data_IF_799431342913
#
_entry.id   IF_799431342913
#
_cell.length_a   1.000
_cell.length_b   1.000
_cell.length_c   1.000
_cell.angle_alpha   90.00
_cell.angle_beta   90.00
_cell.angle_gamma   90.00
#
_symmetry.space_group_name_H-M   'P 1'
#
loop_
_entity.id
_entity.type
_entity.pdbx_description
1 polymer ?
#
# COMPACT_ATOMS: atom_id res chain seq x y z
N UNK A 1 72.35 35.27 -11.24
CA UNK A 1 71.64 35.47 -12.83
C UNK A 1 70.30 35.19 -12.18
N UNK A 2 69.21 36.79 -12.30
CA UNK A 2 68.11 36.57 -12.52
C UNK A 2 67.30 35.72 -11.64
N UNK A 3 66.50 36.81 -10.66
CA UNK A 3 65.32 37.55 -10.79
C UNK A 3 64.13 36.71 -11.17
N UNK A 4 63.12 37.43 -10.58
CA UNK A 4 61.06 36.01 -10.17
C UNK A 4 60.53 36.22 -8.89
N UNK A 5 60.28 36.67 -8.23
CA UNK A 5 58.71 37.52 -8.47
C UNK A 5 57.97 36.78 -8.49
N UNK A 6 56.96 37.06 -7.21
CA UNK A 6 55.29 37.00 -7.49
C UNK A 6 54.41 35.78 -7.82
N UNK A 7 52.86 35.95 -6.88
CA UNK A 7 52.24 36.25 -6.64
C UNK A 7 51.11 35.62 -6.27
N UNK A 8 50.16 35.69 -5.16
CA UNK A 8 48.98 35.00 -5.55
C UNK A 8 48.78 33.98 -4.96
N UNK A 9 47.59 33.23 -4.09
CA UNK A 9 46.94 33.92 -3.54
C UNK A 9 45.86 32.67 -2.26
N UNK A 10 45.54 34.06 -1.79
CA UNK A 10 44.76 33.33 -0.77
C UNK A 10 43.29 32.58 -1.13
N UNK A 11 43.08 30.93 -1.39
CA UNK A 11 42.16 30.67 -1.77
C UNK A 11 41.32 30.56 -0.66
N UNK A 12 39.95 31.26 -0.25
CA UNK A 12 39.14 31.19 0.82
C UNK A 12 38.48 29.52 0.60
N UNK A 13 38.32 28.85 1.53
CA UNK A 13 37.75 27.75 1.92
C UNK A 13 36.42 28.73 1.69
N UNK A 14 35.80 28.11 0.69
CA UNK A 14 34.07 28.54 0.68
C UNK A 14 33.79 27.52 1.45
N UNK A 15 32.71 27.67 2.45
CA UNK A 15 32.27 26.52 2.89
C UNK A 15 31.01 26.24 1.72
N UNK A 16 31.23 25.37 1.26
CA UNK A 16 30.16 24.56 0.53
C UNK A 16 29.02 24.35 1.90
N UNK A 17 28.11 24.78 1.36
CA UNK A 17 27.19 24.41 2.30
C UNK A 17 26.52 22.60 1.58
N UNK A 18 26.14 22.17 2.36
CA UNK A 18 25.57 20.80 2.22
C UNK A 18 24.26 21.05 1.67
N UNK A 19 24.49 20.77 0.52
CA UNK A 19 23.12 20.45 -0.23
C UNK A 19 22.42 18.88 0.39
N UNK A 20 21.18 19.29 1.43
CA UNK A 20 20.61 18.32 1.54
C UNK A 20 19.76 18.07 0.86
N UNK A 21 20.62 16.88 0.45
CA UNK A 21 19.64 16.05 -0.48
C UNK A 21 18.41 15.58 0.38
N UNK A 22 17.23 15.85 0.00
CA UNK A 22 15.94 15.34 0.86
C UNK A 22 16.14 14.61 0.27
N UNK A 23 16.15 12.95 0.98
CA UNK A 23 16.08 11.79 0.65
C UNK A 23 14.49 11.75 0.44
N UNK A 24 13.84 10.24 -0.40
CA UNK A 24 12.37 10.50 -0.56
C UNK A 24 11.32 10.38 0.80
N UNK A 25 10.07 11.19 0.46
CA UNK A 25 9.57 10.80 1.78
C UNK A 25 8.70 9.95 1.86
N UNK A 26 8.63 9.20 3.64
CA UNK A 26 8.49 8.39 3.87
C UNK A 26 7.18 7.92 4.67
N UNK A 27 6.93 7.16 4.95
CA UNK A 27 5.25 7.36 5.39
C UNK A 27 5.22 5.76 6.11
N UNK A 28 4.41 6.01 7.41
CA UNK A 28 4.01 5.26 8.61
C UNK A 28 2.70 4.84 8.97
N UNK A 29 2.08 3.85 8.69
CA UNK A 29 0.39 3.96 8.78
C UNK A 29 0.70 3.10 10.67
N UNK A 30 -0.41 4.03 11.54
CA UNK A 30 -0.79 3.33 12.53
C UNK A 30 -2.12 3.16 12.86
N UNK A 31 -2.93 2.38 13.41
CA UNK A 31 -3.84 2.18 13.11
C UNK A 31 -4.58 1.02 12.98
N UNK A 32 -6.04 0.77 12.78
CA UNK A 32 -7.23 -0.47 12.61
C UNK A 32 -8.10 -0.38 11.98
N UNK A 33 -8.95 -0.85 11.23
CA UNK A 33 -10.16 -1.06 10.53
C UNK A 33 -10.76 -2.37 11.23
N UNK A 34 -11.68 -2.31 11.81
CA UNK A 34 -12.85 -3.38 12.44
C UNK A 34 -13.56 -3.74 11.38
N UNK A 35 -13.39 -4.89 11.11
CA UNK A 35 -14.51 -5.84 10.43
C UNK A 35 -15.49 -6.54 11.22
N UNK A 36 -16.71 -6.46 11.27
CA UNK A 36 -18.13 -7.06 11.19
C UNK A 36 -18.79 -7.60 10.51
N UNK A 37 -19.37 -8.95 10.80
CA UNK A 37 -18.87 -9.63 10.98
C UNK A 37 -17.47 -10.06 10.71
N UNK A 38 -16.50 -11.24 12.05
CA UNK A 38 -14.96 -11.40 11.55
C UNK A 38 -15.36 -11.84 10.02
N UNK A 39 -14.11 -11.69 9.66
CA UNK A 39 -13.89 -12.49 8.25
C UNK A 39 -13.84 -14.20 8.30
N UNK A 40 -14.90 -14.99 7.34
CA UNK A 40 -14.60 -16.02 7.27
C UNK A 40 -13.34 -16.55 6.87
N UNK A 41 -12.99 -18.34 7.26
CA UNK A 41 -11.87 -18.63 6.63
C UNK A 41 -11.46 -18.35 5.28
N UNK A 42 -12.25 -18.71 4.32
CA UNK A 42 -11.96 -18.23 2.92
C UNK A 42 -11.61 -17.18 2.38
N UNK A 43 -12.22 -15.88 3.21
CA UNK A 43 -11.99 -14.47 2.89
C UNK A 43 -10.93 -14.32 3.83
N UNK A 44 -10.59 -14.66 4.75
CA UNK A 44 -9.05 -14.45 5.29
C UNK A 44 -7.96 -14.68 4.74
N UNK A 45 -8.26 -16.30 4.11
CA UNK A 45 -7.25 -16.58 3.54
C UNK A 45 -6.78 -16.30 1.99
N UNK A 46 -7.48 -16.11 1.45
CA UNK A 46 -7.70 -14.48 -0.29
C UNK A 46 -7.07 -13.77 0.49
N UNK A 47 -7.56 -12.80 1.28
CA UNK A 47 -7.07 -11.15 1.44
C UNK A 47 -5.85 -11.52 2.23
N UNK A 48 -5.30 -12.06 3.04
CA UNK A 48 -3.79 -12.53 3.54
C UNK A 48 -2.67 -12.71 2.00
N UNK A 49 -3.07 -13.89 0.95
CA UNK A 49 -2.80 -13.67 0.06
C UNK A 49 -2.45 -12.66 -1.25
N UNK A 50 -3.62 -12.36 -1.09
CA UNK A 50 -3.71 -10.70 -2.41
C UNK A 50 -2.96 -9.85 -1.62
N UNK A 51 -2.77 -9.13 -0.20
CA UNK A 51 -1.87 -8.67 0.46
C UNK A 51 -0.25 -8.59 0.48
N UNK A 52 0.22 -9.88 0.48
CA UNK A 52 1.48 -10.64 0.36
C UNK A 52 1.69 -10.71 -1.41
N UNK A 53 0.84 -10.16 -2.30
CA UNK A 53 0.90 -10.57 -3.23
C UNK A 53 1.34 -9.28 -4.49
N UNK A 54 2.23 -8.72 -5.18
CA UNK A 54 2.14 -8.21 -5.84
C UNK A 54 0.88 -7.70 -6.74
N UNK A 55 0.33 -6.85 -6.69
CA UNK A 55 -1.20 -6.15 -7.62
C UNK A 55 -0.64 -5.58 -8.92
N UNK A 56 -0.14 -6.48 -10.01
CA UNK A 56 -0.34 -6.34 -11.40
C UNK A 56 -1.11 -7.03 -12.17
N UNK A 57 -0.89 -5.95 -13.31
CA UNK A 57 -1.64 -6.71 -14.64
C UNK A 57 -1.65 -8.00 -15.19
N UNK A 58 -2.43 -9.21 -14.21
CA UNK A 58 -2.14 -10.51 -14.37
C UNK A 58 -3.18 -11.41 -15.79
N UNK A 59 -2.56 -12.08 -16.18
CA UNK A 59 -3.29 -12.73 -17.63
C UNK A 59 -4.54 -13.34 -16.88
N UNK A 60 -4.80 -13.31 -15.86
CA UNK A 60 -6.28 -14.19 -15.21
C UNK A 60 -6.71 -13.46 -14.76
N UNK A 61 -6.29 -12.29 -14.46
CA UNK A 61 -7.23 -11.01 -14.23
C UNK A 61 -6.96 -10.71 -12.59
N UNK A 62 -7.91 -9.52 -12.59
CA UNK A 62 -7.13 -8.78 -11.50
C UNK A 62 -7.45 -8.69 -9.87
N UNK A 63 -8.27 -10.37 -9.90
CA UNK A 63 -8.58 -11.39 -8.28
C UNK A 63 -6.94 -12.20 -8.79
N UNK A 64 -6.48 -12.69 -9.56
CA UNK A 64 -5.75 -13.86 -9.48
C UNK A 64 -5.05 -13.74 -8.09
N UNK A 65 -4.42 -14.84 -7.70
CA UNK A 65 -3.07 -14.39 -6.10
C UNK A 65 -2.75 -15.66 -6.81
N UNK A 66 -1.13 -15.50 -6.82
CA UNK A 66 -0.61 -17.00 -7.17
C UNK A 66 0.13 -17.56 -5.44
N UNK A 67 -0.58 -19.04 -5.84
CA UNK A 67 0.27 -19.68 -4.80
C UNK A 67 1.23 -20.02 -4.06
N UNK A 68 2.50 -18.74 -4.65
CA UNK A 68 3.64 -18.26 -3.75
C UNK A 68 4.06 -16.93 -4.54
N UNK A 69 3.58 -15.99 -3.66
CA UNK A 69 3.55 -14.56 -4.32
C UNK A 69 5.44 -13.99 -3.81
N UNK A 70 5.78 -14.48 -3.43
CA UNK A 70 8.03 -14.66 -3.25
C UNK A 70 8.30 -14.93 -4.16
N UNK A 71 7.58 -15.99 -5.10
CA UNK A 71 8.29 -16.78 -5.97
C UNK A 71 7.91 -15.69 -7.53
N UNK A 72 7.28 -15.03 -7.36
CA UNK A 72 6.72 -14.91 -8.89
C UNK A 72 7.19 -14.35 -9.40
N UNK A 73 8.47 -12.93 -8.86
CA UNK A 73 9.22 -12.55 -9.59
C UNK A 73 10.55 -13.18 -10.62
N UNK A 74 10.37 -14.85 -10.27
CA UNK A 74 11.24 -15.64 -10.57
C UNK A 74 10.99 -16.09 -12.17
N UNK A 75 10.03 -16.24 -12.07
CA UNK A 75 8.95 -16.61 -13.16
C UNK A 75 9.84 -16.21 -14.69
N UNK A 76 10.27 -17.30 -15.54
CA UNK A 76 11.16 -16.85 -16.75
C UNK A 76 10.35 -16.19 -17.67
N UNK A 77 9.13 -16.63 -17.67
CA UNK A 77 7.51 -16.33 -18.49
C UNK A 77 7.38 -15.04 -17.84
N UNK A 78 7.29 -13.97 -17.42
CA UNK A 78 7.09 -13.33 -17.19
C UNK A 78 7.00 -12.09 -17.71
N UNK A 79 5.90 -11.05 -18.32
CA UNK A 79 6.22 -10.16 -18.79
C UNK A 79 6.29 -8.73 -17.88
N UNK A 80 7.63 -8.30 -18.01
CA UNK A 80 8.10 -7.41 -16.77
C UNK A 80 7.40 -6.18 -17.36
N UNK A 81 6.90 -5.58 -18.40
CA UNK A 81 6.19 -4.53 -18.81
C UNK A 81 5.11 -4.72 -17.90
N UNK A 82 4.33 -5.64 -17.96
CA UNK A 82 2.48 -5.58 -17.53
C UNK A 82 2.92 -5.88 -15.78
N UNK A 83 3.80 -6.42 -15.20
CA UNK A 83 4.63 -6.79 -13.74
C UNK A 83 5.24 -5.58 -13.34
N UNK A 84 4.99 -4.34 -14.11
CA UNK A 84 5.35 -2.88 -13.43
C UNK A 84 3.89 -2.20 -13.45
N UNK A 85 3.18 -2.86 -13.70
CA UNK A 85 1.85 -1.76 -13.49
C UNK A 85 0.67 -2.67 -13.11
N UNK A 86 -0.14 -1.51 -12.17
CA UNK A 86 -0.87 -2.01 -11.40
C UNK A 86 -2.15 -2.87 -11.62
N UNK A 87 -3.30 -3.92 -11.92
CA UNK A 87 -4.46 -4.03 -12.07
C UNK A 87 -5.18 -2.87 -12.65
N UNK A 88 -5.97 -2.63 -13.77
CA UNK A 88 -7.06 -1.98 -13.91
C UNK A 88 -7.56 -1.97 -12.65
N UNK A 89 -7.91 -0.95 -11.80
CA UNK A 89 -8.88 -0.45 -11.14
C UNK A 89 -8.24 -0.47 -9.56
N UNK A 90 -6.86 -1.23 -9.86
CA UNK A 90 -6.23 -1.19 -8.45
C UNK A 90 -5.73 0.06 -8.17
N UNK A 91 -5.56 0.35 -6.98
CA UNK A 91 -5.25 1.38 -6.51
C UNK A 91 -3.34 1.84 -6.47
N UNK A 92 -2.28 0.40 -6.76
CA UNK A 92 -1.52 0.50 -6.72
C UNK A 92 -0.79 -0.82 -6.82
N UNK A 93 0.61 -1.17 -6.58
CA UNK A 93 1.07 -2.34 -6.62
C UNK A 93 1.41 -3.29 -5.07
N UNK A 94 1.03 -2.78 -4.40
CA UNK A 94 1.06 -3.15 -2.86
C UNK A 94 -0.07 -3.01 -2.25
N UNK A 95 -0.80 -3.53 -1.54
CA UNK A 95 -1.70 -3.05 -0.60
C UNK A 95 -1.35 -3.15 0.98
N UNK A 96 -1.16 -2.04 1.35
CA UNK A 96 -1.20 -1.84 2.67
C UNK A 96 -1.40 -1.87 3.89
N UNK A 97 -2.42 -2.82 3.82
CA UNK A 97 -3.58 -3.35 4.65
C UNK A 97 -3.87 -4.85 4.90
N UNK A 98 -3.48 -5.26 5.41
CA UNK A 98 -3.82 -6.74 5.40
C UNK A 98 -4.66 -7.70 6.50
N UNK A 99 -5.44 -8.43 6.83
CA UNK A 99 -6.80 -8.70 7.84
C UNK A 99 -5.22 -9.39 9.09
N UNK A 100 -5.82 -8.83 10.21
CA UNK A 100 -5.23 -9.39 11.71
C UNK A 100 -5.76 -10.97 11.44
N UNK A 101 -4.77 -11.56 12.46
CA UNK A 101 -4.65 -12.67 12.45
C UNK A 101 -5.86 -13.44 13.59
N UNK A 102 -6.90 -12.32 13.79
CA UNK A 102 -8.43 -12.74 14.33
C UNK A 102 -9.36 -13.09 13.43
N UNK A 103 -9.18 -12.26 11.86
CA UNK A 103 -9.86 -12.13 11.31
C UNK A 103 -11.26 -10.91 11.65
N UNK A 104 -10.64 -9.78 12.45
CA UNK A 104 -11.25 -9.07 12.71
C UNK A 104 -11.14 -7.39 12.74
N UNK A 105 -10.06 -7.53 12.21
CA UNK A 105 -9.29 -5.91 11.95
C UNK A 105 -8.78 -5.69 10.45
N UNK A 106 -8.64 -4.98 9.65
CA UNK A 106 -7.49 -4.86 8.86
C UNK A 106 -7.03 -4.12 9.45
N UNK A 107 -5.45 -4.15 9.46
CA UNK A 107 -4.04 -3.07 10.35
C UNK A 107 -2.97 -3.13 9.09
N UNK A 108 -2.36 -2.37 9.19
CA UNK A 108 -1.64 -2.08 8.11
C UNK A 108 -0.22 -2.91 8.24
N UNK A 109 0.54 -3.05 6.89
CA UNK A 109 1.69 -3.96 7.03
C UNK A 109 2.47 -2.76 7.09
N UNK A 110 3.26 -3.18 8.34
CA UNK A 110 4.79 -2.71 8.73
C UNK A 110 5.79 -3.56 7.61
N UNK A 111 5.88 -3.36 6.27
CA UNK A 111 7.57 -3.56 6.25
C UNK A 111 8.29 -2.92 5.29
N UNK A 112 9.67 -3.04 5.91
CA UNK A 112 10.52 -1.70 5.11
C UNK A 112 11.02 -1.91 3.33
N UNK A 113 10.82 -3.79 3.26
CA UNK A 113 11.34 -4.12 2.03
C UNK A 113 10.42 -3.70 0.91
N UNK A 114 9.28 -2.90 1.23
CA UNK A 114 8.34 -2.58 0.34
C UNK A 114 7.90 -1.51 -0.54
N UNK A 115 9.45 -0.42 0.05
CA UNK A 115 9.67 0.72 -0.32
C UNK A 115 9.43 1.81 1.02
N UNK A 116 9.23 3.08 0.29
CA UNK A 116 9.02 4.41 1.46
C UNK A 116 7.43 4.41 2.16
N UNK A 117 6.84 3.17 2.02
CA UNK A 117 5.73 3.32 2.68
C UNK A 117 4.45 3.95 1.79
N UNK A 118 2.88 3.82 2.27
CA UNK A 118 2.36 4.14 1.22
C UNK A 118 1.61 5.72 1.96
N UNK A 119 1.46 6.92 1.16
CA UNK A 119 0.87 8.06 1.26
C UNK A 119 -0.56 7.81 1.60
N UNK A 120 -1.21 9.18 2.61
CA UNK A 120 -2.33 8.57 3.27
C UNK A 120 -3.52 9.03 1.92
N UNK A 121 -3.21 8.94 0.95
CA UNK A 121 -4.43 8.64 -0.69
C UNK A 121 -4.82 7.57 -0.72
N UNK A 122 -3.22 7.19 -1.46
CA UNK A 122 -2.72 5.38 -1.64
C UNK A 122 -3.34 4.59 -0.34
N UNK A 123 -3.29 5.21 0.63
CA UNK A 123 -3.70 4.20 1.80
C UNK A 123 -5.27 3.93 1.80
N UNK A 124 -5.36 5.05 2.04
CA UNK A 124 -7.07 5.26 1.75
C UNK A 124 -7.81 4.94 0.44
N UNK A 125 -7.55 4.83 -0.62
CA UNK A 125 -7.45 4.06 -1.62
C UNK A 125 -7.52 2.85 -1.74
N UNK A 126 -6.66 2.32 -1.37
CA UNK A 126 -6.85 0.70 -0.45
C UNK A 126 -7.43 -0.02 0.35
N UNK A 127 -8.11 1.16 1.12
CA UNK A 127 -9.02 0.44 1.82
C UNK A 127 -10.70 0.66 1.56
N UNK A 128 -10.77 1.85 0.63
CA UNK A 128 -11.79 2.12 -0.47
C UNK A 128 -11.86 0.49 -1.03
N UNK A 129 -10.90 -0.06 -1.88
CA UNK A 129 -11.07 -0.80 -2.66
C UNK A 129 -11.29 -2.29 -1.92
N UNK A 130 -10.61 -2.64 -0.60
CA UNK A 130 -11.33 -4.00 -0.06
C UNK A 130 -12.69 -3.47 0.58
N UNK A 131 -12.92 -2.33 0.86
CA UNK A 131 -14.51 -2.52 0.92
C UNK A 131 -15.12 -2.60 -0.03
N UNK A 132 -15.17 -2.34 -1.34
CA UNK A 132 -15.53 -2.00 -2.67
C UNK A 132 -15.53 -3.40 -3.00
N UNK A 133 -14.68 -3.83 -3.16
CA UNK A 133 -14.27 -5.25 -4.20
C UNK A 133 -14.41 -6.45 -3.12
N UNK A 134 -14.76 -6.90 -1.91
CA UNK A 134 -14.23 -7.99 -0.93
C UNK A 134 -15.29 -7.92 -0.05
N UNK A 135 -15.82 -6.83 0.89
CA UNK A 135 -15.78 -6.62 2.00
C UNK A 135 -17.38 -6.45 2.48
N UNK A 136 -18.03 -5.50 1.40
CA UNK A 136 -19.09 -4.43 1.70
C UNK A 136 -20.32 -5.86 0.92
N UNK A 137 -21.60 -5.69 1.52
CA UNK A 137 -22.75 -5.42 1.01
C UNK A 137 -22.60 -5.10 -0.65
N UNK A 138 -23.01 -5.94 -1.80
CA UNK A 138 -22.96 -5.90 -3.24
C UNK A 138 -21.23 -5.28 -3.06
N UNK A 139 -20.56 -5.91 -2.87
CA UNK A 139 -19.19 -5.86 -3.26
C UNK A 139 -19.32 -6.34 -4.59
N UNK A 140 -18.30 -5.60 -5.53
CA UNK A 140 -17.66 -6.00 -6.67
C UNK A 140 -17.67 -6.92 -7.37
N UNK A 141 -16.89 -8.14 -6.46
CA UNK A 141 -17.07 -9.39 -6.47
C UNK A 141 -17.64 -10.37 -6.40
N UNK A 142 -19.06 -10.06 -5.42
CA UNK A 142 -20.33 -10.57 -5.50
C UNK A 142 -20.61 -10.48 -6.79
N UNK A 143 -20.87 -9.30 -7.81
CA UNK A 143 -21.59 -9.46 -8.55
C UNK A 143 -20.95 -10.19 -10.20
N UNK A 144 -20.17 -10.69 -9.81
CA UNK A 144 -19.55 -11.64 -11.49
C UNK A 144 -19.87 -13.42 -10.81
N UNK A 145 -20.51 -13.91 -11.41
CA UNK A 145 -20.67 -15.47 -11.03
C UNK A 145 -19.55 -16.11 -11.53
N UNK A 146 -18.61 -15.69 -12.52
CA UNK A 146 -17.36 -16.67 -12.99
C UNK A 146 -16.33 -16.21 -12.11
N UNK A 147 -16.13 -15.29 -11.37
CA UNK A 147 -15.27 -14.65 -10.46
C UNK A 147 -15.80 -15.18 -9.25
N UNK A 148 -16.75 -15.25 -8.86
CA UNK A 148 -17.72 -15.67 -7.79
C UNK A 148 -17.11 -17.50 -7.99
N UNK A 149 -17.66 -18.10 -8.70
CA UNK A 149 -17.27 -19.42 -8.81
C UNK A 149 -15.72 -20.18 -8.57
N UNK A 150 -14.82 -19.08 -9.53
CA UNK A 150 -13.15 -19.31 -9.51
C UNK A 150 -12.41 -19.01 -8.43
N UNK A 151 -12.93 -18.10 -7.48
CA UNK A 151 -11.66 -17.43 -6.23
C UNK A 151 -12.86 -17.59 -5.11
N UNK A 152 -14.26 -16.75 -5.01
CA UNK A 152 -15.06 -16.24 -4.26
C UNK A 152 -16.16 -17.00 -3.71
N UNK A 153 -15.91 -18.56 -3.76
CA UNK A 153 -17.28 -19.67 -3.06
C UNK A 153 -17.49 -19.11 -1.92
N UNK A 154 -16.44 -19.29 -1.13
CA UNK A 154 -16.78 -19.19 0.49
C UNK A 154 -16.91 -17.66 1.10
N UNK A 155 -16.94 -16.81 0.40
CA UNK A 155 -17.43 -15.14 0.32
C UNK A 155 -18.54 -14.80 0.83
N UNK A 156 -19.20 -14.06 2.10
CA UNK A 156 -20.38 -13.15 2.66
C UNK A 156 -20.40 -11.84 2.22
N UNK A 157 -19.46 -11.25 1.73
CA UNK A 157 -19.62 -9.88 1.20
C UNK A 157 -20.69 -9.28 2.09
N UNK A 158 -20.52 -9.34 3.74
CA UNK A 158 -21.53 -9.09 4.27
C UNK A 158 -21.03 -8.50 5.92
N UNK A 159 -19.87 -7.61 5.41
CA UNK A 159 -18.83 -6.56 6.50
C UNK A 159 -19.16 -5.19 6.20
N UNK A 160 -19.04 -5.00 7.96
CA UNK A 160 -19.22 -3.60 8.34
C UNK A 160 -18.14 -2.88 8.64
N UNK A 161 -17.53 -2.39 8.43
CA UNK A 161 -15.87 -1.52 8.00
C UNK A 161 -16.03 -0.26 9.15
N UNK A 162 -15.21 -0.41 10.27
CA UNK A 162 -15.51 0.72 11.55
C UNK A 162 -14.33 0.63 11.94
N UNK A 163 -13.47 2.19 12.44
CA UNK A 163 -12.18 2.18 12.98
C UNK A 163 -11.32 3.57 11.93
N UNK A 164 -10.18 3.53 12.54
CA UNK A 164 -9.33 4.76 12.01
C UNK A 164 -7.68 4.14 11.88
N UNK A 165 -6.80 4.68 11.01
CA UNK A 165 -5.60 4.66 11.53
C UNK A 165 -5.11 6.17 10.78
N UNK A 166 -3.81 6.56 11.34
CA UNK A 166 -3.42 7.58 11.09
C UNK A 166 -1.87 7.04 9.81
N UNK A 167 -1.48 8.48 9.02
CA UNK A 167 -0.39 8.11 8.18
C UNK A 167 0.25 9.29 8.86
N UNK A 168 1.63 8.83 9.06
CA UNK A 168 2.41 9.88 9.17
C UNK A 168 4.20 10.05 8.35
N UNK A 169 3.98 11.02 8.13
CA UNK A 169 4.67 11.43 7.00
C UNK A 169 5.94 11.89 8.18
N UNK A 170 7.23 10.77 8.07
CA UNK A 170 8.36 10.79 8.75
C UNK A 170 9.60 11.48 8.56
N UNK A 171 9.29 12.48 7.92
CA UNK A 171 10.17 13.83 7.07
C UNK A 171 8.97 15.25 7.79
N UNK A 172 7.97 15.45 7.45
CA UNK A 172 7.70 16.89 7.73
C UNK A 172 6.70 16.55 8.70
N UNK A 173 6.60 15.16 9.76
CA UNK A 173 6.21 15.44 10.53
C UNK A 173 4.48 15.45 10.54
N UNK A 174 3.80 15.42 9.51
CA UNK A 174 2.57 15.43 8.89
C UNK A 174 1.72 14.32 9.65
N UNK A 175 0.61 14.33 10.03
CA UNK A 175 -0.28 13.49 10.13
C UNK A 175 -1.77 13.41 9.99
N UNK A 176 -2.02 12.32 8.84
CA UNK A 176 -3.68 12.29 8.42
C UNK A 176 -4.04 11.36 8.73
N UNK A 177 -5.41 11.58 9.74
CA UNK A 177 -5.92 10.66 9.91
C UNK A 177 -7.23 10.28 8.83
N UNK A 178 -6.75 9.07 8.76
CA UNK A 178 -8.28 7.96 7.56
C UNK A 178 -9.40 7.54 8.25
N UNK A 179 -10.12 7.43 8.59
CA UNK A 179 -11.55 6.75 9.27
C UNK A 179 -12.09 6.21 8.53
N UNK A 180 -12.60 5.14 9.33
CA UNK A 180 -14.09 4.24 8.27
C UNK A 180 -15.08 4.13 9.26
N UNK A 181 -16.14 4.42 8.99
CA UNK A 181 -17.29 4.79 9.66
C UNK A 181 -18.65 4.14 9.04
N UNK A 182 -19.18 2.72 9.83
CA UNK A 182 -20.19 2.30 8.83
C UNK A 182 -19.88 2.07 7.23
N UNK A 183 -18.63 1.86 6.79
CA UNK A 183 -18.19 1.48 5.55
C UNK A 183 -17.93 3.10 4.93
N UNK A 184 -18.06 3.99 5.63
CA UNK A 184 -18.14 5.30 4.60
C UNK A 184 -16.93 5.77 5.18
N UNK A 185 -15.94 6.57 3.93
CA UNK A 185 -13.96 6.74 4.23
C UNK A 185 -13.88 8.06 3.97
N UNK A 186 -13.16 8.59 5.09
CA UNK A 186 -12.95 9.91 5.02
C UNK A 186 -11.35 10.01 5.46
N UNK A 187 -11.21 11.04 4.91
CA UNK A 187 -9.58 11.40 5.32
C UNK A 187 -9.29 12.70 5.42
N UNK A 188 -8.70 13.07 7.00
CA UNK A 188 -8.35 14.88 6.99
C UNK A 188 -7.14 14.61 7.33
N UNK A 189 -6.23 16.14 7.31
CA UNK A 189 -5.42 16.50 7.92
C UNK A 189 -5.71 16.58 9.34
N UNK A 190 -4.52 16.32 10.70
CA UNK A 190 -4.73 16.70 11.83
C UNK A 190 -3.88 17.88 12.10
N UNK A 191 -4.46 18.57 12.74
CA UNK A 191 -3.67 19.66 12.72
C UNK A 191 -2.24 19.42 13.73
N UNK A 192 -1.18 20.17 13.73
CA UNK A 192 -0.04 20.26 14.05
C UNK A 192 0.07 21.44 15.32
#
# INVERSE_FOLDING_TARGET
>A
MKRGSGRAGVVGAVGRAGTGEEGPETFRIVGRVLVDPPLRTEEFEYLAAFTESRRWHRPDGPYAVPGNPLAECLDPGLDLTHYAEPAPGQPGLWCPWRPADSGRALVPVFEPAFGDGSPPEEAASWLAYLRDHFLRADAVASGNPDDRARWFGGFGFDHVLDGAAVVCSEWSGRLTLIEMSANSLSVYPLAS
#
